data_IF_802933716138
#
_entry.id   IF_802933716138
#
_cell.length_a   1.000
_cell.length_b   1.000
_cell.length_c   1.000
_cell.angle_alpha   90.00
_cell.angle_beta   90.00
_cell.angle_gamma   90.00
#
_symmetry.space_group_name_H-M   'P 1'
#
loop_
_entity.id
_entity.type
_entity.pdbx_description
1 polymer ?
#
# COMPACT_ATOMS: atom_id res chain seq x y z
N UNK A 1 16.24 -24.29 33.67
CA UNK A 1 17.71 -23.08 33.60
C UNK A 1 16.29 -22.05 33.87
N UNK A 2 16.16 -21.03 34.33
CA UNK A 2 15.69 -19.87 34.30
C UNK A 2 15.77 -18.66 32.99
N UNK A 3 14.76 -18.45 32.21
CA UNK A 3 14.77 -17.68 31.73
C UNK A 3 14.42 -16.37 32.51
N UNK A 4 15.05 -15.40 32.68
CA UNK A 4 14.25 -13.94 33.30
C UNK A 4 13.44 -13.32 32.20
N UNK A 5 12.62 -13.12 32.45
CA UNK A 5 11.27 -12.63 32.18
C UNK A 5 11.85 -10.92 31.67
N UNK A 6 11.90 -10.05 30.74
CA UNK A 6 12.65 -8.44 30.29
C UNK A 6 11.63 -8.63 30.26
N UNK A 7 10.20 -7.84 30.74
CA UNK A 7 9.24 -7.52 29.87
C UNK A 7 9.46 -6.01 28.86
N UNK A 8 9.78 -5.94 27.29
CA UNK A 8 9.68 -5.04 26.58
C UNK A 8 8.38 -5.75 25.76
N UNK A 9 7.44 -5.34 25.95
CA UNK A 9 6.58 -5.63 24.75
C UNK A 9 6.58 -5.19 23.61
N UNK A 10 7.42 -5.25 22.50
CA UNK A 10 7.41 -4.86 21.44
C UNK A 10 6.25 -6.16 20.38
N UNK A 11 5.07 -5.60 20.42
CA UNK A 11 4.15 -5.78 19.58
C UNK A 11 4.66 -5.90 17.90
N UNK A 12 5.09 -7.47 18.00
CA UNK A 12 5.20 -7.48 16.74
C UNK A 12 3.99 -8.15 15.73
N UNK A 13 3.76 -7.86 14.79
CA UNK A 13 3.28 -8.15 13.90
C UNK A 13 3.61 -9.73 12.71
N UNK A 14 3.41 -10.70 12.64
CA UNK A 14 3.59 -11.41 11.83
C UNK A 14 2.60 -11.88 10.55
N UNK A 15 3.25 -11.56 9.79
CA UNK A 15 2.75 -11.16 8.10
C UNK A 15 2.91 -12.31 7.22
N UNK A 16 2.42 -13.05 6.66
CA UNK A 16 2.63 -13.75 5.43
C UNK A 16 3.10 -13.06 4.43
N UNK A 17 4.41 -13.29 3.88
CA UNK A 17 5.15 -12.67 2.52
C UNK A 17 4.53 -12.83 1.64
N UNK A 18 4.45 -11.88 0.90
CA UNK A 18 4.23 -11.98 -0.46
C UNK A 18 5.07 -12.86 -1.47
N UNK A 19 4.48 -14.12 -2.19
CA UNK A 19 5.44 -15.33 -2.80
C UNK A 19 4.50 -15.69 -3.82
N UNK A 20 5.03 -16.60 -4.85
CA UNK A 20 6.14 -15.51 -5.60
C UNK A 20 5.65 -14.31 -5.77
N UNK A 21 6.64 -13.02 -5.62
CA UNK A 21 6.42 -11.46 -6.10
C UNK A 21 6.74 -11.16 -7.56
N UNK A 22 5.78 -10.58 -7.92
CA UNK A 22 6.10 -9.98 -9.70
C UNK A 22 7.64 -9.08 -9.28
N UNK A 23 8.33 -9.68 -10.34
CA UNK A 23 9.85 -8.43 -10.63
C UNK A 23 9.34 -8.13 -11.68
N UNK A 24 10.44 -6.75 -11.68
CA UNK A 24 10.71 -5.87 -12.56
C UNK A 24 12.31 -5.66 -12.47
N UNK A 25 12.85 -4.74 -13.98
CA UNK A 25 13.97 -4.05 -13.96
C UNK A 25 15.08 -4.64 -13.61
N UNK A 26 15.76 -6.23 -14.40
CA UNK A 26 16.45 -6.94 -13.64
C UNK A 26 16.53 -7.45 -12.19
N UNK A 27 15.03 -8.20 -12.25
CA UNK A 27 14.91 -9.14 -10.73
C UNK A 27 14.13 -8.10 -9.70
N UNK A 28 13.84 -7.15 -9.52
CA UNK A 28 14.14 -6.34 -8.74
C UNK A 28 12.46 -6.23 -7.54
N UNK A 29 12.01 -6.56 -6.97
CA UNK A 29 11.10 -6.20 -5.97
C UNK A 29 10.52 -4.97 -6.25
N UNK A 30 9.16 -4.55 -5.85
CA UNK A 30 8.27 -3.30 -5.91
C UNK A 30 7.63 -3.54 -5.09
N UNK A 31 6.56 -2.05 -4.89
CA UNK A 31 5.47 -2.04 -4.53
C UNK A 31 4.63 -0.94 -4.87
N UNK A 32 3.16 -0.76 -5.55
CA UNK A 32 2.75 0.68 -5.92
C UNK A 32 1.89 1.27 -5.02
N UNK A 33 2.45 2.39 -4.74
CA UNK A 33 1.88 3.44 -3.74
C UNK A 33 1.20 3.85 -5.43
N UNK A 34 -0.41 4.22 -4.26
CA UNK A 34 -1.53 4.72 -5.16
C UNK A 34 -1.99 5.59 -3.95
N UNK A 35 -2.37 6.31 -4.82
CA UNK A 35 -3.65 7.64 -3.80
C UNK A 35 -5.06 7.26 -3.50
N UNK A 36 -5.67 7.56 -2.72
CA UNK A 36 -6.74 7.21 -2.40
C UNK A 36 -7.17 8.99 -1.90
N UNK A 37 -8.49 9.73 -2.68
CA UNK A 37 -8.92 10.56 -2.16
C UNK A 37 -10.50 10.33 -1.43
N UNK A 38 -10.49 10.77 -0.34
CA UNK A 38 -11.99 10.61 0.20
C UNK A 38 -12.65 11.98 0.94
N UNK A 39 -13.81 11.90 0.33
CA UNK A 39 -14.26 13.46 0.78
C UNK A 39 -15.75 13.15 1.63
N UNK A 40 -16.33 13.63 2.73
CA UNK A 40 -17.06 13.86 2.98
C UNK A 40 -18.70 14.35 2.57
N UNK A 41 -19.81 13.90 2.08
CA UNK A 41 -20.66 14.59 1.47
C UNK A 41 -21.31 15.29 2.58
N UNK A 42 -21.93 16.16 2.53
CA UNK A 42 -22.70 17.15 3.36
C UNK A 42 -24.14 16.29 3.98
N UNK A 43 -24.24 15.28 3.47
CA UNK A 43 -25.67 14.54 3.42
C UNK A 43 -25.58 13.40 4.13
N UNK A 44 -24.56 13.32 5.33
CA UNK A 44 -24.75 12.48 6.66
C UNK A 44 -24.33 11.09 6.46
N UNK A 45 -24.26 10.54 5.35
CA UNK A 45 -23.86 8.87 5.06
C UNK A 45 -22.94 8.02 3.95
N UNK A 46 -22.76 9.54 3.02
CA UNK A 46 -22.46 8.80 1.72
C UNK A 46 -20.63 9.53 1.60
N UNK A 47 -19.22 8.93 1.78
CA UNK A 47 -18.36 9.30 1.31
C UNK A 47 -18.10 9.21 -0.37
N UNK A 48 -17.30 10.24 -1.01
CA UNK A 48 -17.49 10.09 -2.18
C UNK A 48 -15.61 9.56 -2.19
N UNK A 49 -14.81 8.57 -3.06
CA UNK A 49 -13.69 7.85 -3.00
C UNK A 49 -13.14 8.20 -4.20
N UNK A 50 -12.29 8.95 -4.32
CA UNK A 50 -11.61 9.33 -5.67
C UNK A 50 -9.93 8.27 -5.80
N UNK A 51 -9.82 7.41 -6.60
CA UNK A 51 -8.69 7.00 -7.33
C UNK A 51 -7.70 7.91 -7.95
N UNK A 52 -6.71 8.10 -7.67
CA UNK A 52 -5.80 9.41 -8.46
C UNK A 52 -5.50 8.18 -9.49
N UNK A 53 -5.40 8.35 -10.77
CA UNK A 53 -5.29 7.31 -11.61
C UNK A 53 -3.77 7.34 -12.29
N UNK A 54 -2.81 8.12 -11.04
CA UNK A 54 -0.73 8.02 -11.64
C UNK A 54 -0.70 7.61 -10.40
N UNK A 55 -0.53 6.47 -10.34
CA UNK A 55 0.46 5.09 -9.84
C UNK A 55 2.16 5.43 -9.48
N UNK A 56 2.44 5.25 -8.81
CA UNK A 56 4.15 5.24 -8.30
C UNK A 56 4.66 3.66 -8.14
N UNK A 57 5.71 3.65 -8.79
CA UNK A 57 6.29 2.32 -8.65
C UNK A 57 7.60 2.38 -7.94
N UNK A 58 7.73 1.84 -6.65
CA UNK A 58 8.49 1.84 -5.99
C UNK A 58 9.60 0.46 -6.09
N UNK A 59 10.99 0.74 -6.83
CA UNK A 59 11.20 -0.53 -7.03
C UNK A 59 12.41 -0.30 -5.89
N UNK A 60 13.36 -1.41 -5.50
CA UNK A 60 14.31 -1.80 -4.69
C UNK A 60 15.09 -1.72 -5.38
N UNK A 61 16.33 -0.99 -4.51
CA UNK A 61 17.63 -0.61 -4.35
C UNK A 61 18.43 -2.07 -5.14
N UNK A 62 18.19 -3.45 -4.66
CA UNK A 62 19.01 -4.41 -5.39
C UNK A 62 17.86 -5.43 -5.62
N UNK A 63 18.43 -6.19 -6.73
CA UNK A 63 18.09 -7.16 -7.09
C UNK A 63 17.74 -8.52 -6.39
N UNK A 64 16.81 -9.40 -6.41
CA UNK A 64 16.77 -10.64 -5.59
C UNK A 64 17.23 -11.44 -5.67
N UNK A 65 18.51 -12.20 -5.14
CA UNK A 65 19.44 -13.23 -5.62
C UNK A 65 18.34 -14.87 -5.86
N UNK A 66 18.66 -15.34 -6.61
CA UNK A 66 17.99 -17.15 -7.41
C UNK A 66 19.17 -17.62 -5.88
N UNK A 67 18.59 -17.55 -4.65
CA UNK A 67 18.48 -18.75 -3.95
C UNK A 67 19.25 -18.13 -2.86
N UNK A 68 19.01 -17.03 -2.32
CA UNK A 68 18.59 -16.84 -1.32
C UNK A 68 18.85 -17.70 0.25
N UNK A 69 19.73 -18.20 0.61
CA UNK A 69 19.81 -19.21 1.57
C UNK A 69 18.69 -19.00 2.83
N UNK A 70 19.02 -19.09 3.99
CA UNK A 70 18.84 -18.88 5.52
C UNK A 70 19.11 -17.16 6.24
N UNK A 71 19.74 -16.80 5.23
CA UNK A 71 20.33 -15.48 5.17
C UNK A 71 19.63 -14.68 3.99
N UNK A 72 18.74 -13.79 4.34
CA UNK A 72 17.89 -12.82 2.86
C UNK A 72 17.58 -11.20 3.17
N UNK A 73 18.73 -10.63 2.30
CA UNK A 73 19.07 -9.56 1.96
C UNK A 73 17.77 -8.28 1.72
N UNK A 74 17.55 -7.49 3.27
CA UNK A 74 16.82 -6.56 3.58
C UNK A 74 16.78 -5.76 2.47
N UNK A 75 17.36 -5.07 2.22
CA UNK A 75 17.53 -4.03 0.97
C UNK A 75 17.17 -5.13 -0.09
N UNK A 76 17.00 -5.91 -0.79
CA UNK A 76 16.44 -6.72 -1.87
C UNK A 76 14.55 -6.87 -1.34
N UNK A 77 14.14 -6.87 -0.17
CA UNK A 77 13.03 -7.08 0.43
C UNK A 77 12.03 -6.34 0.99
N UNK A 78 12.67 -4.78 1.02
CA UNK A 78 12.18 -3.76 1.37
C UNK A 78 12.17 -2.57 0.61
N UNK A 79 10.71 -1.85 0.27
CA UNK A 79 11.07 -1.14 -1.22
C UNK A 79 10.54 -0.11 -0.45
N UNK A 80 10.46 0.74 0.23
CA UNK A 80 10.08 1.84 1.17
C UNK A 80 11.85 2.72 1.43
N UNK A 81 12.89 1.99 0.53
CA UNK A 81 14.12 3.09 0.45
C UNK A 81 14.64 3.24 2.08
N UNK A 82 14.19 2.42 3.26
CA UNK A 82 14.58 2.91 4.33
C UNK A 82 15.64 2.39 4.67
N UNK A 83 16.66 1.14 3.46
CA UNK A 83 18.03 0.67 3.81
C UNK A 83 18.57 0.68 2.97
N UNK A 84 18.04 1.97 1.76
CA UNK A 84 19.26 1.88 0.33
C UNK A 84 19.38 3.34 0.10
N UNK A 85 20.50 3.82 -0.66
CA UNK A 85 20.93 5.25 -0.84
C UNK A 85 19.76 5.27 -1.95
N UNK A 86 19.58 4.78 -2.38
CA UNK A 86 18.75 5.12 -3.70
C UNK A 86 16.97 4.20 -4.07
N UNK A 87 16.16 4.84 -3.55
CA UNK A 87 14.72 3.93 -4.24
C UNK A 87 14.37 4.69 -6.38
N UNK A 88 14.51 3.81 -6.86
CA UNK A 88 14.17 4.18 -8.32
C UNK A 88 12.47 4.07 -8.14
N UNK A 89 12.12 5.49 -8.22
CA UNK A 89 10.63 5.51 -8.50
C UNK A 89 10.26 6.31 -9.57
N UNK A 90 9.33 5.25 -10.17
CA UNK A 90 8.96 5.43 -12.02
C UNK A 90 7.28 5.65 -11.64
N UNK A 91 6.37 6.23 -12.58
CA UNK A 91 4.97 5.27 -12.82
C UNK A 91 4.68 4.65 -13.66
N UNK A 92 4.01 4.09 -13.15
CA UNK A 92 3.28 2.64 -13.63
C UNK A 92 3.25 2.53 -14.89
N UNK A 93 2.72 4.15 -15.56
CA UNK A 93 3.10 3.92 -17.14
C UNK A 93 4.26 3.78 -17.94
N UNK A 94 5.52 4.10 -17.21
CA UNK A 94 6.83 4.30 -17.26
C UNK A 94 7.28 2.75 -17.44
N UNK A 95 6.68 1.64 -17.13
CA UNK A 95 7.04 0.34 -16.89
C UNK A 95 5.72 -0.58 -18.16
N UNK A 96 6.76 -0.78 -19.33
CA UNK A 96 6.05 -1.79 -20.39
C UNK A 96 5.86 -3.10 -19.57
N UNK A 97 6.45 -3.82 -18.80
CA UNK A 97 6.19 -5.00 -18.57
C UNK A 97 5.39 -5.14 -17.28
N UNK A 98 4.66 -3.74 -16.66
CA UNK A 98 3.61 -4.23 -16.11
C UNK A 98 2.11 -3.49 -16.74
N UNK A 99 2.56 -2.38 -17.70
CA UNK A 99 1.23 -2.49 -18.78
C UNK A 99 0.69 -3.24 -19.09
N UNK A 100 1.60 -4.30 -20.50
CA UNK A 100 1.60 -5.46 -20.69
C UNK A 100 0.36 -6.44 -20.30
N UNK A 101 0.49 -6.53 -18.68
CA UNK A 101 -0.24 -7.60 -18.09
C UNK A 101 -1.47 -6.77 -17.34
N UNK A 102 -1.44 -5.04 -17.82
CA UNK A 102 -2.68 -4.92 -17.15
C UNK A 102 -2.96 -4.77 -15.47
N UNK A 103 -1.66 -4.13 -15.34
CA UNK A 103 -1.56 -4.16 -13.74
C UNK A 103 -2.72 -2.98 -13.14
N UNK A 104 -2.63 -1.95 -14.44
CA UNK A 104 -2.88 -0.56 -13.76
C UNK A 104 -4.92 -0.72 -13.47
N UNK A 105 -5.41 -1.87 -14.60
CA UNK A 105 -6.71 -2.09 -14.56
C UNK A 105 -7.35 -2.77 -13.30
N UNK A 106 -6.29 -3.61 -13.14
CA UNK A 106 -6.39 -4.80 -11.81
C UNK A 106 -6.22 -4.38 -10.45
N UNK A 107 -5.36 -3.49 -10.79
CA UNK A 107 -5.34 -2.19 -9.38
C UNK A 107 -6.49 -1.87 -9.01
N UNK A 108 -6.94 -0.71 -9.76
CA UNK A 108 -7.92 0.03 -9.68
C UNK A 108 -9.66 -0.83 -9.54
N UNK A 109 -9.11 -1.73 -9.83
CA UNK A 109 -10.91 -2.61 -9.31
C UNK A 109 -10.62 -3.05 -8.11
N UNK A 110 -8.72 -3.82 -7.83
CA UNK A 110 -8.69 -4.12 -6.30
C UNK A 110 -9.27 -3.38 -5.27
N UNK A 111 -8.88 -1.72 -5.60
CA UNK A 111 -8.90 -0.88 -4.94
C UNK A 111 -10.17 -0.63 -4.82
N UNK A 112 -10.82 -0.41 -6.09
CA UNK A 112 -12.73 0.40 -5.78
C UNK A 112 -13.61 -1.10 -5.29
N UNK A 113 -13.29 -2.25 -5.15
CA UNK A 113 -14.06 -3.60 -4.46
C UNK A 113 -13.35 -3.13 -3.22
N UNK A 114 -12.22 -3.20 -2.59
CA UNK A 114 -11.54 -3.27 -1.56
C UNK A 114 -12.42 -2.10 -0.71
N UNK A 115 -12.48 -0.70 -1.38
CA UNK A 115 -12.68 0.54 0.01
C UNK A 115 -14.08 0.70 -0.66
N UNK A 116 -14.77 0.70 -2.02
CA UNK A 116 -15.66 1.16 -2.13
C UNK A 116 -16.81 -0.09 -1.75
N UNK A 117 -16.92 -1.30 -1.77
CA UNK A 117 -17.55 -2.53 -1.24
C UNK A 117 -17.08 -2.85 0.33
N UNK A 118 -15.98 -3.47 0.58
CA UNK A 118 -15.93 -4.23 1.97
C UNK A 118 -15.88 -3.13 2.88
N UNK A 119 -14.68 -1.89 2.64
CA UNK A 119 -14.18 -0.76 3.76
C UNK A 119 -15.30 0.63 4.01
N UNK A 120 -16.20 0.21 2.83
CA UNK A 120 -16.57 1.71 2.96
C UNK A 120 -17.92 2.09 4.31
N UNK A 121 -18.42 0.65 4.84
CA UNK A 121 -19.54 0.81 5.94
C UNK A 121 -18.64 0.93 7.16
N UNK A 122 -17.28 0.49 7.41
CA UNK A 122 -16.25 0.61 8.33
C UNK A 122 -15.58 1.90 8.43
N UNK A 123 -15.53 2.23 7.48
CA UNK A 123 -14.71 3.95 7.35
C UNK A 123 -16.06 4.74 7.48
N UNK A 124 -17.33 4.33 7.25
CA UNK A 124 -17.83 5.05 7.21
C UNK A 124 -18.55 5.52 8.71
N UNK A 125 -18.53 4.54 9.35
CA UNK A 125 -18.97 4.69 11.25
C UNK A 125 -17.49 4.98 11.87
N UNK A 126 -16.52 5.35 11.82
CA UNK A 126 -15.38 6.11 12.15
C UNK A 126 -15.64 7.41 12.22
N UNK A 127 -16.69 8.08 11.43
CA UNK A 127 -16.72 10.02 10.31
C UNK A 127 -17.15 9.92 12.36
N UNK A 128 -16.63 11.32 12.68
CA UNK A 128 -17.83 11.78 13.95
C UNK A 128 -18.82 12.35 13.41
N UNK A 129 -20.36 12.62 14.20
CA UNK A 129 -21.01 12.80 13.43
C UNK A 129 -20.87 14.41 13.48
N UNK A 130 -21.89 15.30 12.60
CA UNK A 130 -21.30 17.00 12.80
C UNK A 130 -21.39 17.44 14.07
N UNK A 131 -21.17 18.34 14.39
CA UNK A 131 -20.45 18.63 15.21
C UNK A 131 -21.96 19.73 15.48
N UNK A 132 -22.16 20.12 16.74
CA UNK A 132 -23.87 21.09 17.37
C UNK A 132 -23.78 22.06 16.57
N UNK A 133 -23.29 22.64 15.98
CA UNK A 133 -23.53 24.02 15.03
C UNK A 133 -23.68 24.03 13.77
N UNK A 134 -23.95 22.77 13.31
CA UNK A 134 -24.62 22.51 12.25
C UNK A 134 -23.56 22.74 10.90
N UNK A 135 -22.66 22.99 11.25
CA UNK A 135 -21.39 23.17 10.29
C UNK A 135 -20.73 22.28 9.26
N UNK A 136 -20.98 21.95 8.43
CA UNK A 136 -20.74 20.89 7.43
C UNK A 136 -18.92 21.29 7.57
N UNK A 137 -18.07 20.75 8.14
CA UNK A 137 -16.78 20.68 8.12
C UNK A 137 -16.56 19.59 7.50
N UNK A 138 -16.07 20.19 5.90
CA UNK A 138 -15.81 19.24 4.55
C UNK A 138 -14.57 18.75 4.78
N UNK A 139 -14.91 17.77 5.93
CA UNK A 139 -13.23 16.62 5.99
C UNK A 139 -12.94 15.83 4.57
N UNK A 140 -11.51 15.55 3.88
CA UNK A 140 -11.08 15.21 3.23
C UNK A 140 -9.97 14.39 3.83
N UNK A 141 -9.75 13.32 2.91
CA UNK A 141 -8.64 12.57 3.88
C UNK A 141 -7.78 11.75 2.61
N UNK A 142 -6.73 12.04 2.21
CA UNK A 142 -5.55 11.37 1.33
C UNK A 142 -4.87 10.12 1.68
N UNK A 143 -5.54 9.09 1.43
CA UNK A 143 -4.63 7.81 2.18
C UNK A 143 -3.64 7.23 0.77
N UNK A 144 -2.26 7.08 1.46
CA UNK A 144 -1.22 6.36 0.31
C UNK A 144 -1.31 4.64 0.78
N UNK A 145 -1.69 3.90 -0.47
CA UNK A 145 -1.73 2.91 -0.09
C UNK A 145 -0.63 2.15 -1.01
N UNK A 146 0.50 1.73 0.02
CA UNK A 146 1.24 0.63 -0.50
C UNK A 146 0.85 -1.02 -0.71
N UNK A 147 1.14 -1.23 -2.22
CA UNK A 147 0.27 -2.50 -2.07
C UNK A 147 1.65 -3.43 -3.25
N UNK A 148 1.80 -4.46 -2.36
CA UNK A 148 2.45 -6.05 -3.24
C UNK A 148 2.15 -6.27 -4.35
N UNK A 149 2.73 -6.57 -5.35
CA UNK A 149 1.92 -7.70 -6.70
C UNK A 149 2.20 -8.92 -6.94
N UNK A 150 2.06 -9.88 -7.02
CA UNK A 150 2.43 -11.63 -7.14
C UNK A 150 2.05 -11.67 -8.43
N UNK A 151 2.78 -12.52 -8.92
CA UNK A 151 3.01 -13.22 -10.42
C UNK A 151 1.56 -13.35 -10.89
#
# INVERSE_FOLDING_TARGET
LKLMLFAHFSLIVLQAEVQPALLVRDRRKFHIRSYLVVVERPDDEVLDMFIYGRHEVRIAGVSVDEGEGQYRNPVAHITNGALSDSTDRVLLSDLPELMDRGVTEKLELFIAETFGKYLLSDISRRIPPPNAHGQPIREFAVAGMDLMVTE
#
